data_IF_400708526268
#
_entry.id   IF_400708526268
#
_cell.length_a   1.000
_cell.length_b   1.000
_cell.length_c   1.000
_cell.angle_alpha   90.00
_cell.angle_beta   90.00
_cell.angle_gamma   90.00
#
_symmetry.space_group_name_H-M   'P 1'
#
loop_
_entity.id
_entity.type
_entity.pdbx_description
1 polymer ?
#
# COMPACT_ATOMS: atom_id res chain seq x y z
N UNK A 1 3.40 -22.39 -17.03
CA UNK A 1 2.14 -21.56 -17.14
C UNK A 1 2.42 -21.00 -15.93
N UNK A 2 2.97 -19.18 -16.27
CA UNK A 2 2.99 -18.60 -14.99
C UNK A 2 1.99 -18.00 -14.45
N UNK A 3 1.41 -18.08 -13.93
CA UNK A 3 0.28 -17.23 -13.03
C UNK A 3 1.07 -15.95 -12.39
N UNK A 4 1.18 -14.89 -12.97
CA UNK A 4 1.38 -13.55 -12.39
C UNK A 4 0.86 -13.55 -10.71
N UNK A 5 1.08 -13.27 -10.26
CA UNK A 5 1.50 -13.12 -8.78
C UNK A 5 1.19 -11.53 -8.15
N UNK A 6 1.01 -10.56 -9.29
CA UNK A 6 0.77 -8.78 -8.85
C UNK A 6 -1.02 -9.01 -9.15
N UNK A 7 -1.59 -8.68 -8.16
CA UNK A 7 -3.16 -7.98 -8.34
C UNK A 7 -3.03 -6.53 -8.01
N UNK A 8 -4.86 -6.08 -8.52
CA UNK A 8 -4.63 -5.27 -8.24
C UNK A 8 -5.31 -4.24 -7.18
N UNK A 9 -4.79 -3.94 -6.28
CA UNK A 9 -5.12 -3.06 -4.97
C UNK A 9 -6.01 -1.64 -5.12
N UNK A 10 -7.19 -1.14 -4.44
CA UNK A 10 -7.62 -0.59 -4.72
C UNK A 10 -8.12 -0.10 -3.03
N UNK A 11 -6.97 1.31 -2.60
CA UNK A 11 -7.98 1.67 -1.10
C UNK A 11 -8.27 2.92 -0.89
N UNK A 12 -8.76 3.26 0.06
CA UNK A 12 -9.44 4.60 0.58
C UNK A 12 -8.87 5.42 1.15
N UNK A 13 -7.94 6.52 1.57
CA UNK A 13 -7.54 7.11 2.42
C UNK A 13 -8.01 8.16 2.93
N UNK A 14 -8.06 8.24 3.97
CA UNK A 14 -9.07 9.59 4.96
C UNK A 14 -8.49 9.93 5.25
N UNK A 15 -7.89 11.71 5.65
CA UNK A 15 -7.69 12.22 6.56
C UNK A 15 -8.38 13.40 7.66
N UNK A 16 -8.70 12.23 8.93
CA UNK A 16 -9.59 13.42 9.69
C UNK A 16 -11.05 12.99 9.35
N UNK A 17 -11.32 12.21 8.62
CA UNK A 17 -12.94 11.85 8.15
C UNK A 17 -12.70 12.33 6.69
N UNK A 18 -11.76 13.15 6.09
CA UNK A 18 -12.08 14.20 4.93
C UNK A 18 -11.61 13.13 3.93
N UNK A 19 -11.86 12.73 3.06
CA UNK A 19 -11.14 12.42 1.44
C UNK A 19 -9.55 13.00 1.54
N UNK A 20 -8.71 11.98 1.91
CA UNK A 20 -7.21 12.36 1.00
C UNK A 20 -7.11 13.20 -0.37
N UNK A 21 -6.61 13.73 -0.77
CA UNK A 21 -6.77 14.43 -2.46
C UNK A 21 -5.31 14.77 -2.49
N UNK A 22 -4.65 14.22 -4.03
CA UNK A 22 -3.33 14.76 -3.81
C UNK A 22 -2.41 12.91 -4.07
N UNK A 23 -1.01 13.66 -4.16
CA UNK A 23 0.23 12.77 -4.56
C UNK A 23 0.60 12.21 -3.15
N UNK A 24 0.53 10.48 -3.14
CA UNK A 24 0.75 10.10 -1.85
C UNK A 24 2.27 9.10 -2.25
N UNK A 25 3.00 8.67 -1.71
CA UNK A 25 4.51 7.98 -1.66
C UNK A 25 3.73 7.03 -0.19
N UNK A 26 3.16 5.66 -1.10
CA UNK A 26 2.34 4.43 -0.18
C UNK A 26 3.95 2.79 -0.23
N UNK A 27 3.47 2.64 0.59
CA UNK A 27 4.55 1.39 1.29
C UNK A 27 3.56 0.41 1.67
N UNK A 28 3.81 -0.81 1.39
CA UNK A 28 3.09 -2.23 1.69
C UNK A 28 3.91 -3.15 2.10
N UNK A 29 3.56 -3.75 3.10
CA UNK A 29 4.28 -4.93 3.64
C UNK A 29 3.15 -5.79 3.95
N UNK A 30 3.63 -6.99 3.70
CA UNK A 30 2.56 -8.03 4.13
C UNK A 30 3.18 -8.99 5.01
N UNK A 31 2.67 -9.44 6.35
CA UNK A 31 3.00 -9.98 7.30
C UNK A 31 2.45 -11.63 7.97
N UNK A 32 2.22 -12.50 8.66
CA UNK A 32 1.97 -13.46 8.87
C UNK A 32 1.13 -13.22 10.36
N UNK A 33 1.20 -12.48 11.03
CA UNK A 33 0.21 -12.05 12.10
C UNK A 33 0.22 -10.35 12.03
N UNK A 34 -0.41 -10.02 12.35
CA UNK A 34 -1.55 -8.78 13.16
C UNK A 34 -0.41 -7.76 14.16
N UNK A 35 0.67 -8.74 15.09
CA UNK A 35 1.22 -8.38 15.75
C UNK A 35 2.24 -9.42 16.15
N UNK A 36 3.29 -9.36 16.21
CA UNK A 36 4.81 -9.94 16.79
C UNK A 36 5.29 -10.77 15.50
N UNK A 37 4.38 -10.77 13.94
CA UNK A 37 4.59 -11.52 12.87
C UNK A 37 6.09 -11.22 12.26
N UNK A 38 6.01 -11.89 11.36
CA UNK A 38 7.22 -12.09 10.01
C UNK A 38 7.18 -11.67 9.31
N UNK A 39 7.24 -10.77 8.55
CA UNK A 39 7.83 -9.90 6.82
C UNK A 39 7.17 -11.17 6.09
N UNK A 40 6.21 -11.13 5.11
CA UNK A 40 6.65 -11.87 3.80
C UNK A 40 6.68 -11.35 2.41
N UNK A 41 7.53 -11.78 1.61
CA UNK A 41 7.75 -10.74 0.77
C UNK A 41 8.66 -10.10 0.49
N UNK A 42 8.80 -8.98 -0.39
CA UNK A 42 9.17 -7.88 -0.80
C UNK A 42 8.58 -6.54 -0.31
N UNK A 43 9.40 -5.93 0.59
CA UNK A 43 7.79 -4.28 0.29
C UNK A 43 7.92 -3.81 -1.00
N UNK A 44 6.96 -3.22 -0.92
CA UNK A 44 6.49 -2.81 -2.51
C UNK A 44 6.23 -1.03 -2.09
N UNK A 45 7.16 -0.43 -2.59
CA UNK A 45 6.80 1.07 -2.86
C UNK A 45 6.46 1.84 -3.69
N UNK A 46 5.58 2.48 -3.82
CA UNK A 46 4.83 3.04 -4.93
C UNK A 46 5.13 4.57 -4.63
N UNK A 47 5.70 5.86 -5.51
CA UNK A 47 5.83 6.73 -5.31
C UNK A 47 4.96 7.83 -5.86
N UNK A 48 4.74 8.90 -5.64
CA UNK A 48 3.90 9.96 -6.27
C UNK A 48 1.98 8.97 -6.90
N UNK A 49 1.87 8.38 -5.94
CA UNK A 49 0.57 7.95 -6.27
C UNK A 49 -0.78 8.99 -6.03
N UNK A 50 -1.40 9.33 -7.43
CA UNK A 50 -2.39 10.23 -7.23
C UNK A 50 -3.72 9.57 -6.50
N UNK A 51 -3.93 10.05 -5.63
CA UNK A 51 -5.27 10.26 -4.49
C UNK A 51 -6.14 10.95 -4.85
N UNK A 52 -7.29 10.30 -5.48
CA UNK A 52 -8.54 11.46 -5.88
C UNK A 52 -9.88 10.81 -5.27
N UNK A 53 -10.25 11.59 -4.85
CA UNK A 53 -11.53 11.64 -3.67
C UNK A 53 -11.44 10.30 -2.35
N UNK A 54 -10.07 10.42 -2.21
CA UNK A 54 -9.54 9.53 -1.16
C UNK A 54 -9.22 8.06 -1.81
N UNK A 55 -9.40 7.99 -2.80
CA UNK A 55 -9.23 6.85 -4.00
C UNK A 55 -7.96 6.82 -4.31
N UNK A 56 -7.11 5.28 -3.92
CA UNK A 56 -5.83 5.04 -4.94
C UNK A 56 -5.84 3.59 -5.75
N UNK A 57 -4.97 3.77 -6.44
CA UNK A 57 -4.95 2.13 -7.00
C UNK A 57 -3.41 1.84 -7.55
N UNK A 58 -2.93 0.56 -6.58
CA UNK A 58 -1.81 0.22 -7.19
C UNK A 58 -1.97 -1.37 -7.54
N UNK A 59 -0.61 -1.66 -8.15
CA UNK A 59 -0.62 -3.24 -8.38
C UNK A 59 0.64 -3.68 -7.89
N UNK A 60 0.24 -4.95 -6.49
CA UNK A 60 0.60 -5.28 -5.67
C UNK A 60 1.51 -6.88 -6.04
N UNK A 61 2.81 -7.33 -6.03
CA UNK A 61 3.16 -8.22 -6.13
C UNK A 61 4.18 -8.79 -5.08
N UNK A 62 3.69 -9.83 -3.91
CA UNK A 62 4.51 -10.18 -2.96
C UNK A 62 4.91 -11.99 -3.28
N UNK A 63 4.96 -11.68 -4.85
CA UNK A 63 5.45 -13.47 -5.11
C UNK A 63 4.13 -14.41 -4.99
N UNK A 64 4.67 -15.86 -5.36
CA UNK A 64 4.05 -16.89 -5.53
C UNK A 64 3.78 -17.37 -4.08
N UNK A 65 4.59 -17.55 -2.97
CA UNK A 65 4.09 -17.98 -1.48
C UNK A 65 3.78 -16.83 -0.75
N UNK A 66 3.39 -15.72 -1.36
CA UNK A 66 2.63 -14.78 -0.25
C UNK A 66 1.25 -15.12 0.36
N UNK A 67 0.79 -16.17 -0.52
CA UNK A 67 -0.68 -16.20 0.05
C UNK A 67 -0.82 -17.86 -0.52
N UNK A 68 -0.80 -18.54 0.91
CA UNK A 68 -0.74 -20.18 0.74
C UNK A 68 -2.45 -20.63 0.97
N UNK A 69 -2.81 -19.79 1.59
CA UNK A 69 -4.45 -19.97 1.77
C UNK A 69 -4.35 -19.80 3.13
N UNK A 70 -3.05 -19.06 3.70
CA UNK A 70 -3.22 -18.90 5.19
C UNK A 70 -3.73 -17.17 5.38
N UNK A 71 -3.99 -17.01 6.81
CA UNK A 71 -4.03 -15.24 7.08
C UNK A 71 -3.07 -14.71 6.54
N UNK A 72 -3.19 -13.56 6.49
CA UNK A 72 -2.01 -12.30 6.07
C UNK A 72 -2.87 -11.07 6.43
N UNK A 73 -1.55 -10.11 6.63
CA UNK A 73 -2.04 -8.72 7.55
C UNK A 73 -0.96 -8.00 6.04
N UNK A 74 -1.96 -7.06 5.76
CA UNK A 74 -1.16 -6.52 5.07
C UNK A 74 -1.15 -4.49 6.00
N UNK A 75 0.02 -4.63 5.97
CA UNK A 75 0.17 -3.16 6.47
C UNK A 75 0.44 -1.78 5.52
N UNK A 76 -0.06 -0.62 5.31
CA UNK A 76 0.11 0.06 4.71
C UNK A 76 0.50 1.58 5.14
N UNK A 77 1.65 2.02 4.73
CA UNK A 77 2.13 3.59 5.20
C UNK A 77 2.09 4.80 4.42
N UNK A 78 1.30 5.54 4.43
CA UNK A 78 0.60 6.47 3.17
C UNK A 78 1.75 7.51 3.66
N UNK A 79 2.30 8.82 3.28
CA UNK A 79 2.66 9.65 3.52
C UNK A 79 2.36 10.65 1.89
N UNK A 80 2.05 11.71 2.48
CA UNK A 80 2.21 12.62 1.01
C UNK A 80 3.29 12.90 0.51
N UNK A 81 3.43 12.86 -0.65
CA UNK A 81 4.27 13.16 -1.54
C UNK A 81 4.78 14.27 -1.96
N UNK A 82 6.06 14.81 -1.77
CA UNK A 82 5.90 16.15 -2.07
C UNK A 82 5.45 17.29 -1.09
N UNK A 83 5.26 17.60 0.23
CA UNK A 83 4.88 18.46 1.12
C UNK A 83 6.55 19.54 1.17
N UNK A 84 6.81 19.87 0.07
CA UNK A 84 8.08 21.23 0.07
C UNK A 84 6.56 22.00 0.39
N UNK A 85 7.06 21.98 2.07
CA UNK A 85 6.86 23.71 2.82
C UNK A 85 6.48 25.01 2.06
N UNK A 86 5.24 25.15 2.32
CA UNK A 86 4.92 26.36 2.19
C UNK A 86 6.10 27.41 2.28
N UNK A 87 7.28 27.51 1.80
CA UNK A 87 7.30 29.07 2.32
C UNK A 87 6.36 30.03 2.43
N UNK A 88 6.11 30.58 3.58
CA UNK A 88 5.75 31.81 3.76
C UNK A 88 6.53 32.90 4.81
#
# INVERSE_FOLDING_TARGET
MAQTTAFTYQGRLTDGGTPANGNYDLQFTLWDSASGGSQIGATQNFSNIGVSSGIFTVTLDFGANAFPGANRFLEINARLSGACGKEQ
#
